data_IF_353288368837
#
_entry.id   IF_353288368837
#
_cell.length_a   1.000
_cell.length_b   1.000
_cell.length_c   1.000
_cell.angle_alpha   90.00
_cell.angle_beta   90.00
_cell.angle_gamma   90.00
#
_symmetry.space_group_name_H-M   'P 1'
#
loop_
_entity.id
_entity.type
_entity.pdbx_description
1 polymer ?
#
# COMPACT_ATOMS: atom_id res chain seq x y z
N UNK A 1 -8.62 70.30 45.85
CA UNK A 1 -7.61 70.97 45.82
C UNK A 1 -6.45 69.65 45.16
N UNK A 2 -6.20 70.64 43.76
CA UNK A 2 -4.70 70.85 43.84
C UNK A 2 -3.51 70.15 44.15
N UNK A 3 -2.68 70.19 43.29
CA UNK A 3 -1.44 70.67 42.21
C UNK A 3 -1.24 69.59 41.78
N UNK A 4 -0.87 69.91 40.41
CA UNK A 4 0.44 70.30 39.42
C UNK A 4 1.92 69.74 39.56
N UNK A 5 2.58 69.54 39.12
CA UNK A 5 3.35 69.88 37.44
C UNK A 5 4.49 68.65 37.30
N UNK A 6 4.05 68.42 36.29
CA UNK A 6 5.52 69.51 35.05
C UNK A 6 6.89 68.55 35.13
N UNK A 7 7.40 68.58 34.00
CA UNK A 7 8.76 68.56 33.59
C UNK A 7 9.35 67.63 32.84
N UNK A 8 9.50 67.55 31.45
CA UNK A 8 9.93 68.06 30.65
C UNK A 8 11.20 67.61 29.87
N UNK A 9 11.55 67.37 28.74
CA UNK A 9 12.01 67.09 27.62
C UNK A 9 13.82 66.42 27.94
N UNK A 10 14.02 66.18 26.76
CA UNK A 10 14.97 66.38 25.59
C UNK A 10 15.15 64.93 24.58
N UNK A 11 15.00 64.92 23.32
CA UNK A 11 15.60 64.89 22.06
C UNK A 11 16.94 64.95 22.04
N UNK A 12 16.97 63.90 20.75
CA UNK A 12 17.89 63.57 20.07
C UNK A 12 17.63 62.63 19.36
N UNK A 13 17.40 62.19 18.08
CA UNK A 13 18.00 62.77 16.88
C UNK A 13 18.96 62.49 16.29
N UNK A 14 19.06 61.97 15.04
CA UNK A 14 20.11 61.41 13.89
C UNK A 14 19.28 60.68 12.98
N UNK A 15 18.94 61.06 12.06
CA UNK A 15 19.41 61.31 10.60
C UNK A 15 19.60 60.03 9.70
N UNK A 16 18.69 60.21 8.57
CA UNK A 16 18.57 59.26 7.59
C UNK A 16 20.22 59.14 7.08
N UNK A 17 20.42 58.05 5.90
CA UNK A 17 20.95 58.06 4.49
C UNK A 17 20.12 56.78 3.67
N UNK A 18 19.74 57.34 3.29
CA UNK A 18 19.33 56.59 1.69
C UNK A 18 20.38 56.39 1.04
N UNK A 19 20.47 54.95 0.61
CA UNK A 19 20.75 54.41 -0.61
C UNK A 19 20.32 53.64 -1.30
N UNK A 20 19.41 54.61 -2.45
CA UNK A 20 18.88 53.27 -3.59
C UNK A 20 19.57 52.80 -4.12
N UNK A 21 20.08 51.35 -4.57
CA UNK A 21 19.89 50.85 -5.94
C UNK A 21 18.84 49.69 -6.25
N UNK A 22 18.55 50.10 -7.64
CA UNK A 22 17.79 49.53 -8.20
C UNK A 22 18.50 48.39 -9.07
N UNK A 23 18.09 47.60 -8.36
CA UNK A 23 18.43 46.45 -9.72
C UNK A 23 17.27 45.36 -9.98
N UNK A 24 16.49 44.99 -11.09
CA UNK A 24 15.54 44.38 -11.14
C UNK A 24 16.13 42.78 -11.51
N UNK A 25 15.52 41.83 -10.93
CA UNK A 25 15.49 40.37 -11.03
C UNK A 25 13.87 39.27 -10.74
N UNK A 26 13.83 39.07 -11.62
CA UNK A 26 12.72 38.32 -11.87
C UNK A 26 12.31 37.57 -11.21
N UNK A 27 10.89 36.86 -10.81
CA UNK A 27 10.14 36.13 -9.72
C UNK A 27 10.41 34.51 -10.30
N UNK A 28 10.90 34.07 -8.69
CA UNK A 28 11.14 32.40 -8.75
C UNK A 28 10.59 32.48 -7.51
N UNK A 29 9.56 32.69 -6.71
CA UNK A 29 9.37 31.57 -5.36
C UNK A 29 7.51 31.57 -5.59
N UNK A 30 7.33 30.86 -6.30
CA UNK A 30 6.12 30.03 -6.32
C UNK A 30 6.33 28.53 -7.37
N UNK A 31 6.87 28.22 -7.34
CA UNK A 31 7.00 26.86 -7.99
C UNK A 31 7.70 25.37 -7.33
N UNK A 32 8.75 26.32 -5.88
CA UNK A 32 9.78 25.40 -5.44
C UNK A 32 8.61 24.53 -4.02
N UNK A 33 7.77 24.80 -4.02
CA UNK A 33 6.41 24.35 -2.63
C UNK A 33 5.88 23.36 -3.77
N UNK A 34 5.51 23.31 -4.61
CA UNK A 34 4.58 22.44 -5.17
C UNK A 34 5.08 21.39 -6.39
N UNK A 35 6.53 21.76 -6.28
CA UNK A 35 7.32 20.47 -7.02
C UNK A 35 8.12 19.97 -5.44
N UNK A 36 7.74 20.38 -4.53
CA UNK A 36 8.38 19.10 -3.20
C UNK A 36 7.12 18.11 -2.81
N UNK A 37 6.08 18.48 -3.40
CA UNK A 37 5.14 17.52 -2.94
C UNK A 37 4.93 16.15 -4.06
N UNK A 38 4.98 16.86 -5.22
CA UNK A 38 5.58 16.03 -6.08
C UNK A 38 6.62 15.03 -6.26
N UNK A 39 7.71 15.51 -6.20
CA UNK A 39 8.60 14.85 -5.78
C UNK A 39 8.94 13.74 -4.75
N UNK A 40 8.08 13.93 -3.47
CA UNK A 40 8.19 13.08 -2.93
C UNK A 40 7.73 11.88 -3.17
N UNK A 41 6.16 11.76 -3.78
CA UNK A 41 5.93 10.35 -3.89
C UNK A 41 6.25 9.85 -5.24
N UNK A 42 6.98 10.67 -6.12
CA UNK A 42 8.09 9.85 -7.29
C UNK A 42 9.36 9.08 -6.88
N UNK A 43 10.01 10.07 -5.28
CA UNK A 43 11.32 9.35 -4.73
C UNK A 43 10.72 8.00 -3.99
N UNK A 44 9.56 7.45 -3.89
CA UNK A 44 8.89 6.44 -3.33
C UNK A 44 9.11 5.02 -3.93
N UNK A 45 9.67 4.85 -5.13
CA UNK A 45 9.79 3.59 -5.99
C UNK A 45 10.91 3.47 -6.29
N UNK A 46 12.12 4.34 -6.91
CA UNK A 46 13.22 4.20 -7.78
C UNK A 46 14.39 3.92 -6.96
N UNK A 47 14.33 3.57 -5.29
CA UNK A 47 15.24 2.95 -4.76
C UNK A 47 15.39 1.97 -3.77
N UNK A 48 14.40 1.05 -4.19
CA UNK A 48 14.07 -0.25 -3.52
C UNK A 48 14.70 -1.11 -4.77
N UNK A 49 14.17 -1.14 -6.15
CA UNK A 49 14.75 -2.16 -7.25
C UNK A 49 16.08 -2.45 -7.38
N UNK A 50 17.20 -1.82 -6.60
CA UNK A 50 18.71 -2.21 -6.84
C UNK A 50 18.81 -2.84 -5.35
N UNK A 51 18.25 -2.34 -4.23
CA UNK A 51 18.93 -3.43 -2.89
C UNK A 51 17.93 -4.60 -2.61
N UNK A 52 16.63 -4.21 -3.59
CA UNK A 52 15.85 -6.10 -2.92
C UNK A 52 16.62 -7.36 -4.05
N UNK A 53 16.69 -6.52 -5.47
CA UNK A 53 17.30 -7.14 -6.10
C UNK A 53 18.89 -8.18 -6.11
N UNK A 54 19.39 -7.36 -5.52
CA UNK A 54 20.63 -7.19 -4.90
C UNK A 54 20.66 -8.74 -3.66
N UNK A 55 19.72 -8.36 -2.85
CA UNK A 55 19.11 -9.30 -1.82
C UNK A 55 19.12 -10.64 -2.35
N UNK A 56 17.86 -10.63 -2.99
CA UNK A 56 17.20 -12.17 -3.87
C UNK A 56 18.42 -12.83 -4.48
N UNK A 57 19.15 -11.74 -5.27
CA UNK A 57 20.35 -12.56 -5.92
C UNK A 57 21.42 -13.40 -4.71
N UNK A 58 21.17 -12.48 -3.74
CA UNK A 58 22.40 -13.24 -2.52
C UNK A 58 22.22 -14.83 -2.18
N UNK A 59 20.79 -14.67 -2.33
CA UNK A 59 20.00 -16.26 -1.36
C UNK A 59 20.00 -17.27 -2.61
N UNK A 60 20.20 -16.84 -3.61
CA UNK A 60 19.80 -18.11 -4.68
C UNK A 60 20.93 -18.75 -5.18
N UNK A 61 22.35 -18.26 -4.98
CA UNK A 61 23.34 -18.90 -4.89
C UNK A 61 24.13 -19.72 -3.71
N UNK A 62 22.92 -20.17 -2.86
CA UNK A 62 23.24 -21.26 -1.32
C UNK A 62 22.03 -22.19 -1.67
N UNK A 63 21.98 -22.37 -2.46
CA UNK A 63 20.54 -23.73 -2.48
C UNK A 63 21.02 -24.54 -3.39
N UNK A 64 22.11 -24.52 -4.42
CA UNK A 64 22.43 -25.33 -5.06
C UNK A 64 23.17 -26.91 -4.54
N UNK A 65 23.36 -27.27 -3.09
CA UNK A 65 23.64 -28.49 -3.00
C UNK A 65 22.91 -29.14 -1.29
N UNK A 66 22.00 -29.67 -1.73
CA UNK A 66 21.56 -31.19 -1.54
C UNK A 66 20.39 -31.72 -1.80
N UNK A 67 20.61 -32.42 -3.14
CA UNK A 67 19.59 -33.67 -3.56
C UNK A 67 20.18 -34.65 -3.21
N UNK A 68 19.61 -35.80 -1.98
CA UNK A 68 19.61 -36.96 -1.60
C UNK A 68 18.22 -37.39 -1.14
N UNK A 69 17.45 -38.19 -1.80
CA UNK A 69 16.55 -39.02 -1.32
C UNK A 69 15.78 -39.45 0.09
N UNK A 70 14.34 -40.03 0.03
CA UNK A 70 13.98 -40.59 0.53
C UNK A 70 12.22 -40.57 0.25
N UNK A 71 11.80 -41.76 -0.74
CA UNK A 71 10.78 -42.23 -0.97
C UNK A 71 10.02 -42.91 -0.11
N UNK A 72 8.52 -42.68 0.08
CA UNK A 72 7.31 -43.27 0.65
C UNK A 72 6.48 -43.77 0.64
N UNK A 73 6.64 -44.79 0.04
CA UNK A 73 4.60 -45.27 -0.69
C UNK A 73 3.30 -44.60 0.97
N UNK A 74 2.88 -43.69 -0.08
CA UNK A 74 1.33 -43.88 0.74
C UNK A 74 0.21 -44.52 -0.13
N UNK A 75 -0.57 -45.68 -0.19
CA UNK A 75 -1.16 -45.97 -0.60
C UNK A 75 -2.44 -46.14 0.15
N UNK A 76 -3.80 -44.81 -0.73
CA UNK A 76 -5.20 -45.30 0.12
C UNK A 76 -6.11 -45.15 1.15
N UNK A 77 -6.21 -43.95 1.52
CA UNK A 77 -7.41 -43.83 1.62
C UNK A 77 -8.35 -42.57 1.15
N UNK A 78 -9.03 -43.31 0.15
CA UNK A 78 -10.54 -42.73 0.19
C UNK A 78 -11.53 -43.56 0.67
N UNK A 79 -12.27 -42.13 1.30
CA UNK A 79 -13.75 -42.72 1.64
C UNK A 79 -14.37 -41.17 2.36
N UNK A 80 -15.45 -40.79 1.92
CA UNK A 80 -16.20 -39.79 2.39
C UNK A 80 -15.94 -38.63 3.09
N UNK A 81 -15.77 -37.22 2.39
CA UNK A 81 -16.28 -36.41 2.22
C UNK A 81 -16.30 -35.22 1.49
N UNK A 82 -16.75 -35.70 0.45
CA UNK A 82 -17.59 -35.43 -0.90
C UNK A 82 -18.82 -35.01 -0.76
N UNK A 83 -19.28 -34.23 0.41
CA UNK A 83 -20.66 -33.62 0.29
C UNK A 83 -20.89 -31.84 0.69
N UNK A 84 -19.83 -31.65 1.11
CA UNK A 84 -20.00 -29.94 1.54
C UNK A 84 -18.98 -29.18 0.97
N UNK A 85 -18.70 -29.44 0.17
CA UNK A 85 -17.86 -28.50 -0.81
C UNK A 85 -17.96 -27.95 -1.93
N UNK A 86 -19.23 -28.37 -2.75
CA UNK A 86 -19.82 -27.99 -3.76
C UNK A 86 -21.07 -27.07 -3.43
N UNK A 87 -21.21 -26.51 -2.79
CA UNK A 87 -22.36 -24.76 -2.32
C UNK A 87 -21.51 -24.13 -2.25
N UNK A 88 -20.10 -24.09 -2.00
CA UNK A 88 -19.68 -22.53 -1.90
C UNK A 88 -18.73 -22.04 -3.32
N UNK A 89 -18.79 -23.08 -3.92
CA UNK A 89 -17.99 -22.59 -4.93
C UNK A 89 -18.64 -21.71 -5.63
N UNK A 90 -20.03 -21.61 -5.69
CA UNK A 90 -21.20 -20.72 -6.84
C UNK A 90 -21.67 -19.53 -6.31
N UNK A 91 -20.74 -19.27 -4.89
CA UNK A 91 -21.11 -17.70 -4.80
C UNK A 91 -20.02 -16.63 -4.98
N UNK A 92 -18.85 -16.65 -5.90
CA UNK A 92 -18.01 -16.01 -6.49
C UNK A 92 -19.42 -15.13 -7.55
N UNK A 93 -19.29 -13.60 -6.79
CA UNK A 93 -20.44 -13.15 -7.98
C UNK A 93 -19.67 -13.15 -9.17
N UNK A 94 -20.39 -13.53 -10.15
CA UNK A 94 -19.56 -13.12 -11.72
C UNK A 94 -19.23 -11.60 -11.87
N UNK A 95 -18.61 -11.17 -11.63
CA UNK A 95 -18.66 -9.79 -11.63
C UNK A 95 -19.03 -9.74 -13.60
N UNK A 96 -20.00 -9.13 -13.57
CA UNK A 96 -20.80 -8.45 -14.91
C UNK A 96 -19.61 -8.01 -15.65
N UNK A 97 -18.79 -8.24 -16.43
CA UNK A 97 -18.04 -8.00 -17.54
C UNK A 97 -18.71 -6.17 -18.08
N UNK A 98 -18.70 -5.31 -17.32
CA UNK A 98 -18.92 -4.12 -17.95
C UNK A 98 -17.84 -4.02 -19.06
N UNK A 99 -18.59 -3.86 -20.17
CA UNK A 99 -17.41 -2.95 -20.67
C UNK A 99 -17.74 -1.97 -21.25
N UNK A 100 -16.75 -1.03 -20.97
CA UNK A 100 -16.44 0.93 -21.38
C UNK A 100 -17.10 1.31 -21.99
N UNK A 101 -17.07 2.16 -22.43
CA UNK A 101 -18.57 2.96 -23.86
C UNK A 101 -17.30 2.73 -24.69
N UNK A 102 -18.45 2.14 -25.87
CA UNK A 102 -17.50 2.19 -27.39
C UNK A 102 -16.63 3.55 -27.81
N UNK A 103 -15.32 3.41 -27.49
CA UNK A 103 -14.16 4.13 -28.04
C UNK A 103 -13.56 4.91 -26.92
N UNK A 104 -13.76 4.92 -25.66
CA UNK A 104 -13.55 4.85 -23.86
C UNK A 104 -11.99 3.96 -23.84
N UNK A 105 -10.88 4.61 -23.60
CA UNK A 105 -9.67 4.38 -23.47
C UNK A 105 -9.32 5.02 -22.16
N UNK A 106 -8.77 4.20 -20.95
CA UNK A 106 -7.95 4.50 -19.57
C UNK A 106 -6.74 5.10 -20.30
N UNK A 107 -6.37 6.33 -19.76
CA UNK A 107 -4.93 6.80 -19.84
C UNK A 107 -4.41 6.91 -18.49
N UNK A 108 -3.48 6.17 -18.15
CA UNK A 108 -3.06 6.57 -17.04
C UNK A 108 -2.24 7.50 -16.72
N UNK A 109 -2.09 8.76 -16.07
CA UNK A 109 -0.75 10.39 -16.02
C UNK A 109 0.52 9.47 -16.31
N UNK A 110 1.08 8.11 -15.38
CA UNK A 110 1.98 7.42 -15.18
C UNK A 110 1.59 6.05 -14.93
N UNK A 111 3.01 5.29 -15.48
CA UNK A 111 2.71 3.97 -15.01
C UNK A 111 3.24 3.71 -13.36
N UNK A 112 3.77 5.03 -13.07
CA UNK A 112 3.49 5.01 -11.61
C UNK A 112 2.51 5.61 -10.65
N UNK A 113 1.99 4.60 -9.56
CA UNK A 113 0.73 4.94 -8.61
C UNK A 113 1.10 6.22 -8.07
N UNK A 114 0.46 7.55 -7.99
CA UNK A 114 0.91 8.15 -7.47
C UNK A 114 -0.09 9.14 -6.84
N UNK A 115 -0.05 9.98 -6.01
CA UNK A 115 -1.56 10.60 -5.40
C UNK A 115 -0.87 12.08 -5.34
N UNK A 116 -2.37 12.49 -5.30
CA UNK A 116 -2.40 14.11 -4.97
C UNK A 116 -2.68 14.44 -3.83
N UNK A 117 -2.84 15.45 -2.02
CA UNK A 117 -3.33 15.46 -1.12
C UNK A 117 -3.79 16.73 -1.13
N UNK A 118 -5.18 16.83 -1.17
CA UNK A 118 -5.69 17.86 -0.43
C UNK A 118 -6.20 18.52 0.89
N UNK A 119 -6.71 19.15 0.73
CA UNK A 119 -6.95 19.46 2.62
C UNK A 119 -7.06 18.16 3.44
N UNK A 120 -7.02 18.20 5.19
CA UNK A 120 -7.07 17.10 5.82
C UNK A 120 -8.64 16.43 5.76
N UNK A 121 -8.47 15.29 6.04
CA UNK A 121 -9.99 14.22 5.59
C UNK A 121 -10.67 14.14 4.41
N UNK A 122 -10.11 14.60 3.47
CA UNK A 122 -10.38 14.93 1.92
C UNK A 122 -9.53 13.75 1.26
N UNK A 123 -10.83 12.98 0.10
CA UNK A 123 -9.56 11.40 -0.40
C UNK A 123 -8.83 12.34 -1.10
N UNK A 124 -7.48 11.57 -1.27
CA UNK A 124 -6.85 11.86 -2.31
C UNK A 124 -6.99 11.37 -3.32
N UNK A 125 -6.35 12.05 -4.88
CA UNK A 125 -6.70 12.36 -6.06
C UNK A 125 -5.81 11.16 -6.54
N UNK A 126 -5.77 10.13 -6.96
CA UNK A 126 -4.65 9.33 -7.94
C UNK A 126 -4.59 9.36 -9.42
N UNK A 127 -4.05 8.76 -9.72
CA UNK A 127 -3.64 8.90 -11.41
C UNK A 127 -4.50 8.81 -12.56
N UNK A 128 -5.89 8.09 -11.63
CA UNK A 128 -6.88 8.25 -12.68
C UNK A 128 -7.97 7.53 -11.36
N UNK A 129 -9.06 8.00 -12.12
CA UNK A 129 -10.45 8.05 -11.02
C UNK A 129 -10.97 6.86 -10.85
N UNK A 130 -11.90 6.64 -9.89
CA UNK A 130 -12.12 5.27 -9.65
C UNK A 130 -12.99 4.78 -10.18
N UNK A 131 -13.61 5.51 -10.83
CA UNK A 131 -14.79 4.91 -12.16
C UNK A 131 -13.73 4.89 -13.05
N UNK A 132 -12.89 4.78 -13.78
CA UNK A 132 -11.98 4.36 -14.79
C UNK A 132 -11.75 2.93 -14.09
N UNK A 133 -10.77 2.97 -13.48
CA UNK A 133 -9.88 2.04 -12.98
C UNK A 133 -11.44 0.38 -12.40
N UNK A 134 -12.41 0.94 -12.34
CA UNK A 134 -13.53 -0.14 -11.75
C UNK A 134 -13.65 -0.82 -13.31
N UNK A 135 -13.75 -0.34 -14.80
CA UNK A 135 -13.65 -0.80 -15.91
C UNK A 135 -13.08 -1.99 -15.98
N UNK A 136 -11.41 -1.85 -15.21
CA UNK A 136 -10.56 -2.99 -14.81
C UNK A 136 -10.49 -3.94 -13.56
N UNK A 137 -11.74 -3.14 -12.46
CA UNK A 137 -11.54 -3.89 -11.67
C UNK A 137 -10.56 -3.75 -10.74
N UNK A 138 -10.29 -2.49 -10.70
CA UNK A 138 -9.14 -2.20 -10.04
C UNK A 138 -9.50 -0.69 -8.91
N UNK A 139 -9.24 -1.05 -7.77
CA UNK A 139 -9.64 -0.08 -6.77
C UNK A 139 -8.53 0.90 -6.00
N UNK A 140 -8.29 1.89 -5.53
CA UNK A 140 -7.96 2.83 -4.73
C UNK A 140 -8.40 3.46 -3.40
N UNK A 141 -9.68 3.39 -3.82
CA UNK A 141 -10.31 4.30 -2.49
C UNK A 141 -11.63 3.80 -2.39
N UNK A 142 -12.54 3.84 -1.10
CA UNK A 142 -13.55 3.44 -0.93
C UNK A 142 -14.99 5.06 -0.78
N UNK A 143 -15.82 4.81 -0.43
CA UNK A 143 -16.95 5.73 -0.56
C UNK A 143 -16.32 6.45 0.56
N UNK A 144 -16.92 8.48 0.29
CA UNK A 144 -16.54 9.01 1.22
C UNK A 144 -17.62 9.35 2.26
N UNK A 145 -18.86 8.71 2.21
CA UNK A 145 -19.94 8.31 3.13
C UNK A 145 -19.40 7.92 4.70
N UNK A 146 -18.82 6.95 4.72
CA UNK A 146 -18.36 6.38 5.66
C UNK A 146 -17.16 6.71 6.25
N UNK A 147 -16.69 6.53 7.64
CA UNK A 147 -15.40 7.09 7.96
C UNK A 147 -14.81 5.65 8.17
N UNK A 148 -14.42 4.69 6.93
CA UNK A 148 -13.93 3.47 7.33
C UNK A 148 -12.36 3.64 6.44
N UNK A 149 -11.49 2.67 6.88
CA UNK A 149 -10.36 2.50 6.72
C UNK A 149 -10.08 1.07 5.79
N UNK A 150 -9.59 0.32 4.49
CA UNK A 150 -9.12 -1.07 4.64
C UNK A 150 -7.96 -0.99 4.78
N UNK A 151 -7.12 -1.40 5.83
CA UNK A 151 -5.76 -1.26 6.28
C UNK A 151 -5.00 -2.21 5.30
N UNK A 152 -4.07 -1.93 4.66
CA UNK A 152 -2.91 -3.11 3.75
C UNK A 152 -1.50 -3.00 3.90
N UNK A 153 -0.80 -4.51 3.78
CA UNK A 153 0.52 -3.89 4.18
C UNK A 153 1.25 -4.99 2.92
N UNK A 154 2.12 -4.44 2.74
CA UNK A 154 3.09 -5.00 1.21
C UNK A 154 4.31 -5.40 2.34
N UNK A 155 4.17 -7.18 1.98
CA UNK A 155 5.04 -7.88 2.49
C UNK A 155 6.60 -8.44 1.61
N UNK A 156 7.46 -7.46 1.27
CA UNK A 156 8.33 -8.29 0.49
C UNK A 156 9.60 -9.35 1.03
N UNK A 157 9.88 -9.41 2.42
CA UNK A 157 10.72 -9.82 3.47
C UNK A 157 10.40 -9.95 4.78
N UNK A 158 10.60 -10.67 5.98
CA UNK A 158 10.61 -10.85 7.71
C UNK A 158 11.60 -10.00 7.66
N UNK A 159 11.42 -9.35 8.93
CA UNK A 159 12.89 -8.71 9.52
C UNK A 159 12.48 -8.41 11.18
N UNK A 160 11.33 -9.13 11.55
CA UNK A 160 11.07 -9.23 13.12
C UNK A 160 10.00 -7.98 13.60
N UNK A 161 9.44 -7.54 12.36
CA UNK A 161 8.36 -6.50 12.69
C UNK A 161 7.27 -6.88 12.27
N UNK A 162 6.49 -8.12 11.56
CA UNK A 162 5.15 -8.52 11.42
C UNK A 162 4.77 -9.21 12.42
N UNK A 163 5.40 -9.68 13.31
CA UNK A 163 4.66 -10.27 14.95
C UNK A 163 4.11 -9.11 15.66
N UNK A 164 5.01 -7.72 15.37
CA UNK A 164 4.28 -6.42 16.53
C UNK A 164 3.44 -6.27 15.76
N UNK A 165 3.02 -6.05 14.70
CA UNK A 165 2.31 -6.00 13.44
C UNK A 165 0.52 -6.36 13.63
N UNK A 166 0.92 -7.87 13.44
CA UNK A 166 -0.04 -9.01 13.44
C UNK A 166 -0.79 -9.29 14.90
N UNK A 167 0.20 -8.49 16.20
CA UNK A 167 -0.43 -8.52 17.51
C UNK A 167 -1.03 -7.43 17.77
N UNK A 168 -0.62 -6.23 17.39
CA UNK A 168 -1.74 -4.94 17.52
C UNK A 168 -2.89 -4.95 16.52
N UNK A 169 -2.96 -5.58 15.61
CA UNK A 169 -4.39 -5.82 14.88
C UNK A 169 -5.00 -6.86 15.70
N UNK A 170 -4.64 -8.21 16.19
CA UNK A 170 -5.45 -8.70 17.16
C UNK A 170 -5.69 -8.11 18.31
N UNK A 171 -5.03 -7.18 18.94
CA UNK A 171 -5.97 -6.32 20.30
C UNK A 171 -6.78 -5.19 19.74
N UNK A 172 -6.86 -4.94 18.82
CA UNK A 172 -8.04 -4.02 18.29
C UNK A 172 -8.89 -4.89 17.60
N UNK A 173 -8.94 -5.88 17.37
CA UNK A 173 -9.89 -6.77 16.20
C UNK A 173 -10.11 -6.26 15.00
N UNK A 174 -9.01 -5.84 14.38
CA UNK A 174 -8.75 -5.05 13.10
C UNK A 174 -8.31 -6.43 12.27
N UNK A 175 -9.37 -6.68 11.03
CA UNK A 175 -8.75 -7.40 9.87
C UNK A 175 -7.75 -6.45 8.65
N UNK A 176 -6.64 -7.06 8.47
CA UNK A 176 -6.26 -6.65 7.52
C UNK A 176 -5.48 -7.07 5.90
N UNK A 177 -5.09 -6.60 4.84
CA UNK A 177 -4.97 -7.33 3.83
C UNK A 177 -3.84 -7.45 3.77
N UNK A 178 -2.63 -9.19 3.74
CA UNK A 178 -1.34 -8.46 3.65
C UNK A 178 -0.92 -8.78 2.05
N UNK A 179 -0.71 -8.38 1.21
CA UNK A 179 0.21 -8.64 -0.07
C UNK A 179 1.18 -9.05 0.12
N UNK A 180 1.71 -10.73 -0.35
CA UNK A 180 2.70 -11.03 -0.27
C UNK A 180 3.78 -11.61 -1.64
N UNK A 181 4.67 -11.59 -1.52
CA UNK A 181 5.89 -12.13 -2.50
C UNK A 181 6.46 -13.63 -2.17
N UNK A 182 7.21 -13.87 -3.34
CA UNK A 182 7.32 -15.57 -3.29
C UNK A 182 8.31 -15.56 -2.04
N UNK A 183 9.34 -14.37 -2.24
CA UNK A 183 10.16 -14.90 -1.22
C UNK A 183 9.86 -14.73 0.47
N UNK A 184 8.46 -13.92 0.85
CA UNK A 184 8.11 -14.19 2.05
C UNK A 184 7.66 -15.29 2.16
N UNK A 185 6.68 -15.80 1.49
CA UNK A 185 5.95 -17.14 1.60
C UNK A 185 7.29 -18.02 1.92
N UNK A 186 8.37 -18.05 1.31
CA UNK A 186 9.46 -19.16 1.58
C UNK A 186 10.16 -18.79 2.88
N UNK A 187 9.73 -17.73 3.49
CA UNK A 187 11.12 -17.52 4.53
C UNK A 187 10.60 -17.38 5.81
N UNK A 188 8.75 -17.03 5.84
CA UNK A 188 8.15 -16.76 6.82
C UNK A 188 6.84 -17.61 6.53
N UNK A 189 6.76 -18.70 6.45
CA UNK A 189 5.32 -19.64 5.92
C UNK A 189 5.08 -19.68 7.71
N UNK A 190 5.00 -19.15 8.79
CA UNK A 190 4.57 -19.64 10.01
C UNK A 190 3.65 -17.94 10.29
N UNK A 191 4.35 -16.78 10.07
CA UNK A 191 3.28 -15.62 9.97
C UNK A 191 2.16 -15.53 8.95
N UNK A 192 2.60 -16.49 7.62
CA UNK A 192 1.52 -16.73 6.55
C UNK A 192 0.61 -17.20 7.03
N UNK A 193 0.98 -18.56 7.94
CA UNK A 193 -0.35 -19.40 8.73
C UNK A 193 -1.34 -18.41 9.73
N UNK A 194 -0.23 -17.75 10.60
CA UNK A 194 -0.68 -17.03 11.76
C UNK A 194 -1.55 -15.42 11.13
N UNK A 195 -1.45 -15.61 9.84
CA UNK A 195 -2.06 -14.33 8.92
C UNK A 195 -3.53 -14.60 9.12
N UNK A 196 -3.29 -15.98 8.02
CA UNK A 196 -4.70 -16.94 7.96
C UNK A 196 -5.85 -17.41 9.42
N UNK A 197 -5.12 -17.52 10.25
CA UNK A 197 -5.54 -18.10 11.36
C UNK A 197 -6.65 -16.97 12.44
N UNK A 198 -5.44 -15.92 12.03
CA UNK A 198 -6.42 -14.38 12.83
C UNK A 198 -7.16 -13.67 11.87
N UNK A 199 -7.64 -14.47 10.76
CA UNK A 199 -8.23 -13.95 10.00
C UNK A 199 -8.48 -13.11 8.98
N UNK A 200 -7.39 -12.76 8.66
CA UNK A 200 -6.53 -11.41 7.80
C UNK A 200 -6.69 -11.92 6.62
N UNK A 201 -6.76 -11.17 5.36
CA UNK A 201 -6.56 -11.52 4.13
C UNK A 201 -5.49 -11.59 3.48
N UNK A 202 -4.72 -12.50 2.92
CA UNK A 202 -3.04 -12.80 2.31
C UNK A 202 -3.76 -12.38 0.56
N UNK A 203 -3.57 -11.47 0.13
CA UNK A 203 -3.04 -11.01 -1.43
C UNK A 203 -1.87 -11.44 -2.40
N UNK A 204 -1.89 -11.44 -3.53
CA UNK A 204 -0.95 -11.61 -4.44
C UNK A 204 0.18 -10.04 -4.71
N UNK A 205 0.99 -10.11 -4.45
CA UNK A 205 1.98 -9.01 -4.63
C UNK A 205 3.31 -9.29 -5.67
N UNK A 206 2.79 -10.54 -6.41
CA UNK A 206 4.19 -11.46 -7.22
C UNK A 206 4.96 -12.30 -6.87
N UNK A 207 5.75 -12.63 -7.66
CA UNK A 207 6.91 -14.33 -6.88
C UNK A 207 7.91 -13.02 -7.22
N UNK A 208 8.36 -12.09 -7.54
CA UNK A 208 9.84 -11.97 -7.97
C UNK A 208 9.48 -10.14 -7.72
N UNK A 209 9.18 -9.67 -7.47
CA UNK A 209 8.65 -8.13 -7.12
C UNK A 209 9.19 -7.79 -8.36
N UNK A 210 8.82 -8.02 -9.53
CA UNK A 210 9.22 -7.27 -10.94
C UNK A 210 9.03 -5.99 -11.32
N UNK A 211 9.37 -5.31 -12.13
CA UNK A 211 8.39 -3.92 -12.84
C UNK A 211 7.26 -5.07 -13.79
N UNK A 212 5.59 -4.62 -13.56
CA UNK A 212 5.21 -5.44 -14.00
C UNK A 212 5.02 -4.81 -15.92
N UNK A 213 5.10 -3.26 -15.58
CA UNK A 213 5.04 -2.57 -17.03
C UNK A 213 6.10 -2.96 -18.44
N UNK A 214 7.20 -3.48 -17.43
CA UNK A 214 8.29 -4.55 -18.39
C UNK A 214 7.49 -6.10 -19.11
N UNK A 215 6.84 -6.72 -18.82
CA UNK A 215 5.90 -7.73 -18.68
C UNK A 215 5.10 -7.50 -19.86
N UNK A 216 5.37 -7.82 -21.12
CA UNK A 216 4.10 -8.21 -22.09
C UNK A 216 3.14 -9.09 -22.45
N UNK A 217 4.25 -9.72 -22.12
CA UNK A 217 3.48 -11.71 -22.36
C UNK A 217 2.85 -11.46 -21.10
N UNK A 218 1.82 -12.53 -21.88
CA UNK A 218 0.16 -12.55 -20.57
C UNK A 218 0.79 -13.94 -19.95
N UNK A 219 1.76 -14.72 -20.69
CA UNK A 219 1.91 -16.50 -20.28
C UNK A 219 2.82 -15.81 -19.07
N UNK A 220 4.25 -15.11 -18.98
CA UNK A 220 4.67 -14.07 -18.17
C UNK A 220 4.29 -13.87 -16.95
N UNK A 221 3.21 -12.66 -17.24
CA UNK A 221 2.60 -12.38 -16.25
C UNK A 221 1.69 -12.94 -15.13
N UNK A 222 1.31 -14.05 -15.72
CA UNK A 222 0.10 -14.91 -15.39
C UNK A 222 1.05 -15.67 -13.66
N UNK A 223 2.40 -16.28 -14.56
CA UNK A 223 3.61 -16.99 -13.55
C UNK A 223 3.83 -16.05 -12.35
N UNK A 224 4.00 -15.25 -12.72
CA UNK A 224 4.30 -14.10 -11.35
C UNK A 224 3.24 -14.58 -10.66
N UNK A 225 1.74 -14.36 -10.53
CA UNK A 225 1.06 -14.38 -9.87
C UNK A 225 0.38 -15.94 -9.37
N UNK A 226 0.78 -17.31 -10.67
CA UNK A 226 0.54 -18.35 -10.28
C UNK A 226 1.53 -18.96 -9.29
N UNK A 227 2.67 -18.41 -9.23
CA UNK A 227 3.92 -19.16 -8.13
C UNK A 227 3.21 -19.05 -6.76
N UNK A 228 2.91 -17.43 -6.46
CA UNK A 228 2.38 -16.90 -5.65
C UNK A 228 1.46 -17.83 -4.74
N UNK A 229 0.20 -18.02 -5.57
CA UNK A 229 -0.99 -18.56 -5.24
C UNK A 229 -0.54 -20.23 -5.11
N UNK A 230 0.00 -20.90 -5.86
CA UNK A 230 0.47 -21.78 -5.77
C UNK A 230 1.59 -22.61 -4.14
N UNK A 231 2.62 -21.41 -4.33
CA UNK A 231 2.98 -21.81 -2.56
C UNK A 231 2.11 -21.51 -1.47
N UNK A 232 1.16 -20.12 -1.74
CA UNK A 232 0.05 -20.18 -0.34
C UNK A 232 -0.86 -21.29 -0.62
N UNK A 233 -0.90 -21.68 -1.16
CA UNK A 233 -1.92 -23.26 -1.25
C UNK A 233 -1.26 -24.06 -0.38
N UNK A 234 -0.21 -24.43 -0.75
CA UNK A 234 0.86 -25.45 -0.19
C UNK A 234 0.99 -25.36 1.24
N UNK A 235 1.75 -23.81 1.73
CA UNK A 235 1.54 -23.32 3.23
C UNK A 235 0.65 -23.46 4.07
N UNK A 236 -0.72 -23.32 3.48
CA UNK A 236 -1.89 -23.16 4.36
C UNK A 236 -2.78 -23.94 4.24
N UNK A 237 -2.62 -24.78 2.68
CA UNK A 237 -4.08 -25.07 2.37
C UNK A 237 -5.51 -24.76 2.20
N UNK A 238 -5.11 -23.33 1.83
CA UNK A 238 -6.61 -22.39 1.47
C UNK A 238 -6.24 -21.85 0.01
N UNK A 239 -6.80 -21.19 -0.49
CA UNK A 239 -6.93 -20.81 -1.50
C UNK A 239 -6.40 -19.22 -1.31
N UNK A 240 -5.79 -18.77 -2.27
CA UNK A 240 -5.29 -17.36 -2.11
C UNK A 240 -6.53 -16.43 -2.92
N UNK A 241 -6.43 -15.22 -1.94
CA UNK A 241 -7.73 -14.36 -2.17
C UNK A 241 -7.32 -13.52 -3.84
N UNK A 242 -8.36 -12.87 -4.14
CA UNK A 242 -8.13 -12.86 -5.84
C UNK A 242 -7.68 -11.57 -5.81
N UNK A 243 -7.04 -11.05 -4.74
CA UNK A 243 -6.59 -9.22 -4.51
C UNK A 243 -5.09 -9.49 -5.07
N UNK A 244 -4.76 -8.62 -5.88
CA UNK A 244 -3.31 -8.37 -6.46
C UNK A 244 -3.19 -6.77 -6.22
N UNK A 245 -1.81 -6.54 -5.88
CA UNK A 245 -1.41 -5.61 -5.73
C UNK A 245 0.00 -5.47 -6.46
N UNK A 246 0.15 -4.65 -7.62
CA UNK A 246 1.33 -4.04 -8.89
C UNK A 246 2.41 -3.66 -8.01
N UNK A 247 3.38 -4.50 -7.74
CA UNK A 247 5.04 -4.22 -7.55
C UNK A 247 5.40 -2.88 -7.62
N UNK A 248 5.58 -1.91 -6.54
CA UNK A 248 6.25 -0.59 -6.82
C UNK A 248 4.58 0.34 -7.81
N UNK A 249 3.72 -0.27 -6.89
CA UNK A 249 2.08 0.40 -8.12
C UNK A 249 2.19 0.52 -9.32
N UNK A 250 3.42 0.16 -10.03
CA UNK A 250 3.60 0.18 -11.20
C UNK A 250 2.49 -0.43 -12.25
N UNK A 251 1.96 -0.11 -12.99
CA UNK A 251 0.89 -0.77 -13.78
C UNK A 251 0.98 0.27 -14.93
N UNK A 252 0.39 0.13 -16.26
CA UNK A 252 0.04 0.23 -17.25
C UNK A 252 -1.44 -0.23 -17.93
N UNK A 253 -2.22 -0.22 -18.79
CA UNK A 253 -3.85 -1.01 -18.91
C UNK A 253 -4.14 -1.82 -19.37
N UNK A 254 -2.47 -2.20 -20.01
CA UNK A 254 -2.33 -4.00 -20.30
C UNK A 254 -1.94 -4.74 -19.29
N UNK A 255 -1.39 -4.57 -18.29
CA UNK A 255 -1.59 -5.38 -17.03
C UNK A 255 -2.67 -5.06 -16.35
N UNK A 256 -3.22 -4.11 -16.05
CA UNK A 256 -4.94 -3.94 -15.29
C UNK A 256 -5.52 -4.96 -16.46
N UNK A 257 -5.53 -5.29 -17.69
CA UNK A 257 -6.69 -6.01 -18.29
C UNK A 257 -6.39 -7.50 -18.04
N UNK A 258 -4.66 -7.72 -18.24
CA UNK A 258 -4.37 -9.28 -18.08
C UNK A 258 -4.75 -9.41 -16.40
N UNK A 259 -4.40 -8.76 -15.65
CA UNK A 259 -5.01 -9.32 -14.23
C UNK A 259 -6.76 -9.04 -14.14
N UNK A 260 -7.25 -8.81 -14.83
CA UNK A 260 -8.73 -8.81 -14.86
C UNK A 260 -9.28 -9.78 -15.43
N UNK A 261 -8.47 -10.73 -16.40
CA UNK A 261 -8.71 -11.52 -17.25
C UNK A 261 -8.54 -12.73 -16.61
N UNK A 262 -7.20 -12.93 -15.35
CA UNK A 262 -7.34 -13.78 -14.67
C UNK A 262 -7.77 -13.94 -13.69
N UNK A 263 -8.83 -13.63 -13.31
CA UNK A 263 -9.84 -13.53 -12.14
C UNK A 263 -9.60 -11.77 -10.87
N UNK A 264 -8.54 -11.55 -10.96
CA UNK A 264 -7.72 -10.89 -10.05
C UNK A 264 -8.64 -8.85 -9.96
N UNK A 265 -8.60 -8.92 -8.69
CA UNK A 265 -9.19 -7.24 -8.33
C UNK A 265 -7.78 -6.77 -8.30
N UNK A 266 -7.06 -5.45 -8.95
CA UNK A 266 -6.25 -5.13 -8.76
C UNK A 266 -6.60 -3.80 -7.72
N UNK A 267 -5.54 -3.75 -6.28
CA UNK A 267 -5.66 -2.90 -5.28
C UNK A 267 -4.49 -2.15 -5.26
N UNK A 268 -4.65 -0.54 -5.51
CA UNK A 268 -3.90 0.35 -5.40
C UNK A 268 -3.84 0.97 -3.89
N UNK A 269 -3.62 2.12 -3.14
CA UNK A 269 -4.02 3.13 -2.13
C UNK A 269 -4.22 4.16 -2.28
N UNK A 270 -4.72 4.90 -1.61
CA UNK A 270 -5.54 6.18 -1.20
C UNK A 270 -4.55 7.14 -0.06
N UNK A 271 -3.73 6.65 0.57
CA UNK A 271 -2.43 7.24 1.98
C UNK A 271 -1.76 6.08 2.08
N UNK A 272 -0.29 6.37 1.86
CA UNK A 272 1.01 5.85 2.19
C UNK A 272 1.80 7.33 2.60
N UNK A 273 3.03 6.13 3.14
CA UNK A 273 4.10 7.44 3.79
C UNK A 273 4.94 6.54 3.06
N UNK A 274 6.43 7.46 3.27
CA UNK A 274 7.59 6.44 2.99
C UNK A 274 8.06 6.24 4.07
N UNK A 275 7.88 4.68 4.33
CA UNK A 275 8.13 3.46 5.76
C UNK A 275 9.10 2.35 5.08
N UNK A 276 9.43 2.14 3.77
CA UNK A 276 10.03 0.63 3.60
C UNK A 276 11.37 1.27 2.99
N UNK A 277 11.97 2.60 3.00
CA UNK A 277 13.46 3.06 3.12
C UNK A 277 14.18 2.44 4.99
N UNK A 278 14.42 1.66 4.51
CA UNK A 278 15.46 0.86 5.61
C UNK A 278 16.74 1.22 6.04
N UNK A 279 17.54 2.26 5.49
CA UNK A 279 18.42 3.22 5.93
C UNK A 279 17.77 4.28 6.42
N UNK A 280 16.42 4.84 6.17
CA UNK A 280 16.01 6.08 6.49
C UNK A 280 14.64 6.05 7.17
N UNK A 281 14.35 5.38 7.97
CA UNK A 281 12.89 4.94 8.67
C UNK A 281 12.74 6.91 9.28
N UNK A 282 11.07 6.51 9.11
CA UNK A 282 10.29 8.25 9.39
C UNK A 282 10.23 7.96 11.16
N UNK A 283 10.59 8.64 11.94
CA UNK A 283 10.62 8.45 13.06
C UNK A 283 9.13 8.72 13.52
N UNK A 284 8.75 7.80 14.77
CA UNK A 284 7.26 8.17 15.32
C UNK A 284 6.54 9.29 14.86
N UNK A 285 7.16 10.05 15.32
CA UNK A 285 5.95 11.45 15.43
C UNK A 285 5.65 11.79 13.80
N UNK A 286 6.52 11.61 13.14
CA UNK A 286 6.89 12.23 11.93
C UNK A 286 5.51 11.36 10.96
N UNK A 287 5.50 9.52 11.51
CA UNK A 287 4.91 8.98 10.73
C UNK A 287 3.21 8.71 11.36
N UNK A 288 2.86 9.13 12.56
CA UNK A 288 1.94 9.13 13.17
C UNK A 288 1.47 10.29 12.82
N UNK A 289 2.05 11.50 12.40
CA UNK A 289 1.35 12.78 12.18
C UNK A 289 1.16 13.03 10.29
N UNK A 290 1.79 12.16 9.54
CA UNK A 290 1.52 11.57 8.21
C UNK A 290 0.07 11.12 8.22
N UNK A 291 0.31 9.83 8.69
CA UNK A 291 -1.04 9.26 8.98
C UNK A 291 -1.97 9.70 9.05
N UNK A 292 -1.78 10.48 10.58
CA UNK A 292 -3.09 10.71 10.90
C UNK A 292 -3.99 11.77 10.37
N UNK A 293 -2.83 12.92 9.61
CA UNK A 293 -3.33 14.30 8.69
C UNK A 293 -3.94 13.82 7.34
N UNK A 294 -3.57 12.85 6.94
CA UNK A 294 -3.72 11.99 5.80
C UNK A 294 -4.91 11.29 5.63
N UNK A 295 -5.69 10.82 6.90
CA UNK A 295 -6.46 9.74 6.85
C UNK A 295 -7.78 10.40 6.25
N UNK A 296 -8.63 9.75 5.60
CA UNK A 296 -9.73 10.01 5.18
C UNK A 296 -10.99 8.97 4.89
N UNK A 297 -12.36 9.59 5.16
CA UNK A 297 -13.28 8.46 4.67
C UNK A 297 -13.01 7.51 3.27
N UNK A 298 -13.16 6.14 3.84
CA UNK A 298 -13.01 5.08 2.44
C UNK A 298 -11.42 4.69 2.15
N UNK A 299 -10.63 5.22 2.88
CA UNK A 299 -8.95 5.17 2.70
C UNK A 299 -8.78 3.58 2.72
N UNK A 300 -8.04 3.24 1.57
CA UNK A 300 -7.09 2.14 1.63
C UNK A 300 -5.37 2.73 1.59
N UNK A 301 -5.16 1.76 2.93
CA UNK A 301 -3.85 2.44 3.59
C UNK A 301 -3.01 1.84 3.10
N UNK A 302 -2.08 1.82 2.64
CA UNK A 302 -0.62 1.25 2.79
C UNK A 302 0.50 1.68 3.39
N UNK A 303 1.03 0.18 4.04
CA UNK A 303 2.30 0.26 4.79
C UNK A 303 2.86 -1.11 4.86
N UNK A 304 4.29 -0.94 4.54
CA UNK A 304 4.93 -1.94 4.72
C UNK A 304 5.27 -2.67 6.34
N UNK A 305 5.42 -4.01 6.15
CA UNK A 305 5.65 -5.33 7.11
C UNK A 305 6.98 -5.05 7.56
N UNK A 306 8.14 -4.56 6.93
CA UNK A 306 9.28 -4.44 7.06
C UNK A 306 9.91 -2.89 7.91
N UNK A 307 9.09 -1.95 8.22
CA UNK A 307 9.03 -0.98 8.58
C UNK A 307 8.75 -0.91 10.24
N UNK A 308 10.28 -0.59 10.77
CA UNK A 308 10.31 -0.61 12.17
C UNK A 308 9.31 0.24 13.31
N UNK A 309 9.13 1.45 12.44
CA UNK A 309 8.15 2.53 12.77
C UNK A 309 6.75 1.98 12.76
N UNK A 310 6.49 1.40 11.78
CA UNK A 310 4.81 0.46 11.69
C UNK A 310 4.92 -0.27 12.58
N UNK A 311 5.66 -1.19 13.12
CA UNK A 311 5.49 -2.25 13.72
C UNK A 311 5.59 -1.64 15.14
N UNK A 312 6.64 -0.51 15.74
CA UNK A 312 6.51 -0.04 16.86
C UNK A 312 5.05 1.05 17.15
N UNK A 313 4.31 1.52 16.14
CA UNK A 313 3.34 2.62 15.97
C UNK A 313 2.10 2.04 16.01
N UNK A 314 1.84 1.13 15.41
CA UNK A 314 0.32 0.65 15.10
C UNK A 314 -0.59 0.34 15.95
N UNK A 315 -0.25 -0.23 17.13
CA UNK A 315 -1.39 0.23 18.48
C UNK A 315 -1.62 1.31 18.73
N UNK A 316 -0.57 2.37 18.66
CA UNK A 316 -1.29 3.58 19.28
C UNK A 316 -1.92 4.28 18.23
N UNK A 317 -1.70 3.74 16.85
CA UNK A 317 -2.16 4.32 15.69
C UNK A 317 -4.15 4.17 15.33
N UNK A 318 -4.11 2.69 15.61
CA UNK A 318 -5.28 1.98 15.60
C UNK A 318 -6.23 3.08 16.23
N UNK A 319 -5.80 3.40 17.73
CA UNK A 319 -6.45 3.59 19.00
C UNK A 319 -6.07 5.11 17.92
N UNK A 320 -5.81 6.01 17.59
CA UNK A 320 -6.21 7.25 17.59
C UNK A 320 -6.90 7.31 15.97
N UNK A 321 -6.76 6.35 15.25
CA UNK A 321 -7.65 6.46 13.87
C UNK A 321 -9.50 6.03 14.34
N UNK A 322 -9.64 4.88 15.71
CA UNK A 322 -10.86 4.65 16.36
C UNK A 322 -11.62 6.32 17.17
N UNK A 323 -10.51 6.81 18.01
CA UNK A 323 -10.91 7.99 18.76
C UNK A 323 -11.07 9.37 17.02
N UNK A 324 -10.61 9.06 16.12
CA UNK A 324 -10.77 9.88 15.11
C UNK A 324 -12.34 9.34 14.46
N UNK A 325 -12.96 8.09 14.90
CA UNK A 325 -14.28 7.99 14.34
C UNK A 325 -14.29 6.66 13.28
N UNK A 326 -12.94 6.39 13.16
CA UNK A 326 -12.68 5.55 12.00
C UNK A 326 -13.34 4.09 12.42
N UNK A 327 -13.73 2.99 11.68
CA UNK A 327 -13.62 1.59 11.59
C UNK A 327 -13.30 0.82 10.60
N UNK A 328 -12.35 -0.25 10.70
CA UNK A 328 -11.67 -0.90 9.74
C UNK A 328 -12.07 -2.04 9.45
N UNK A 329 -12.51 -2.21 7.92
CA UNK A 329 -13.25 -3.07 7.08
C UNK A 329 -12.58 -3.70 5.94
N UNK A 330 -12.52 -5.21 5.73
CA UNK A 330 -11.92 -6.34 4.96
C UNK A 330 -12.43 -5.48 3.50
N UNK A 331 -10.75 -5.65 2.64
CA UNK A 331 -11.21 -5.24 1.24
C UNK A 331 -11.92 -5.92 0.35
N UNK A 332 -12.62 -6.97 0.84
CA UNK A 332 -14.14 -7.63 0.21
C UNK A 332 -15.36 -6.38 0.39
N UNK A 333 -15.35 -5.63 1.06
CA UNK A 333 -16.25 -4.67 1.30
C UNK A 333 -15.75 -3.91 0.35
N UNK A 334 -14.75 -3.31 0.45
CA UNK A 334 -14.55 -2.62 -0.80
C UNK A 334 -15.08 -2.75 -2.25
N UNK A 335 -14.65 -4.44 -2.88
CA UNK A 335 -14.73 -4.97 -3.90
C UNK A 335 -16.07 -5.03 -4.23
N UNK A 336 -17.28 -5.36 -3.63
CA UNK A 336 -18.10 -6.45 -3.65
C UNK A 336 -19.66 -5.37 -3.11
N UNK A 337 -19.41 -4.47 -2.46
CA UNK A 337 -19.85 -3.67 -1.36
C UNK A 337 -20.66 -4.81 -0.28
N UNK A 338 -20.98 -3.77 0.97
CA UNK A 338 -21.59 -4.34 2.25
C UNK A 338 -23.04 -4.87 1.97
#
# INVERSE_FOLDING_TARGET
>A
MSRKRDGVRKTAGVLAVLTAVSLAGCGQTGKEAEQTAADVAHVQETGQTEKEAAQAAGVAAQVQESEHTAGVDVQARESEQTGQMNEEKERQPQSRKKEPPAGWQLTLASEDWGLSFGEPGTQSVGNASSEDLAWYDAYYVGSDDEKVIYLTFDCGYENGNTEPILDALKKHDVQATFFVVGHFLETAPELVKRMVEEGHTVGNHTYHHPDMPAISDQEAFRKELDDVAALFLEITGTELSPYYRPPQGKCNVENLRMAQELGYYTIFWSLAYVDWDQDNQPGHEEAFSKLTGRVHPGAVVLLHNTSRTNGEILDELLTKWEEMGYTFRPLSELVYGS
#
